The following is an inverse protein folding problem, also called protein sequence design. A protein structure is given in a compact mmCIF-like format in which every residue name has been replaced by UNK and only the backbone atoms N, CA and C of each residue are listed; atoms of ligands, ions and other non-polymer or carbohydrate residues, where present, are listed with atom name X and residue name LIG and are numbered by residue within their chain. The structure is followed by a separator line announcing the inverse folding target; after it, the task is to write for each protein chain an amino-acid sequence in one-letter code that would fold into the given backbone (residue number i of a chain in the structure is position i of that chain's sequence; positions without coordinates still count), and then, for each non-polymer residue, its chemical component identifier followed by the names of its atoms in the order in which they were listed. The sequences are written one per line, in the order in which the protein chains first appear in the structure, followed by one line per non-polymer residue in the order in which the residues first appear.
data_IF_249286980097
#
_entry.id   IF_249286980097
#
_cell.length_a   1.000
_cell.length_b   1.000
_cell.length_c   1.000
_cell.angle_alpha   90.00
_cell.angle_beta   90.00
_cell.angle_gamma   90.00
#
_symmetry.space_group_name_H-M   'P 1'
#
loop_
_entity.id
_entity.type
_entity.pdbx_description
1 polymer ?
#
# COMPACT_ATOMS: atom_id res chain seq x y z
N UNK A 1 15.25 -8.93 26.25
CA UNK A 1 15.98 -8.51 25.32
C UNK A 1 14.98 -9.72 23.88
N UNK A 2 14.85 -8.88 23.25
CA UNK A 2 13.69 -9.77 22.00
C UNK A 2 14.96 -9.89 21.06
N UNK A 3 14.51 -11.10 21.03
CA UNK A 3 15.40 -12.07 20.01
C UNK A 3 15.91 -10.79 18.73
N UNK A 4 16.43 -10.98 18.02
CA UNK A 4 16.99 -10.09 16.74
C UNK A 4 16.17 -10.57 15.56
N UNK A 5 15.90 -12.26 15.96
CA UNK A 5 15.22 -12.93 14.42
C UNK A 5 13.84 -12.71 15.02
N UNK A 6 13.68 -12.19 15.66
CA UNK A 6 11.76 -11.89 16.23
C UNK A 6 11.50 -10.60 15.50
N UNK A 7 12.16 -9.37 15.95
CA UNK A 7 12.19 -8.41 15.02
C UNK A 7 12.17 -8.43 13.70
N UNK A 8 12.93 -9.14 13.19
CA UNK A 8 13.33 -9.53 11.74
C UNK A 8 12.21 -10.21 10.61
N UNK A 9 11.99 -11.02 11.68
CA UNK A 9 10.50 -11.82 11.12
C UNK A 9 9.40 -10.77 11.80
N UNK A 10 9.36 -10.38 12.59
CA UNK A 10 8.23 -9.25 12.47
C UNK A 10 7.90 -8.13 11.46
N UNK A 11 9.08 -7.59 10.78
CA UNK A 11 9.73 -6.08 10.06
C UNK A 11 8.73 -7.63 8.53
N UNK A 12 9.66 -8.22 8.23
CA UNK A 12 9.01 -9.40 6.39
C UNK A 12 7.47 -9.85 6.83
N UNK A 13 7.17 -10.25 7.82
CA UNK A 13 5.74 -9.94 8.29
C UNK A 13 4.90 -8.89 7.98
N UNK A 14 4.86 -8.18 8.53
CA UNK A 14 4.64 -6.74 8.23
C UNK A 14 4.86 -6.27 6.56
N UNK A 15 5.79 -6.59 6.37
CA UNK A 15 6.11 -6.26 4.91
C UNK A 15 5.17 -6.91 3.68
N UNK A 16 5.07 -7.86 4.12
CA UNK A 16 4.13 -9.10 3.18
C UNK A 16 2.86 -9.10 3.12
N UNK A 17 2.41 -8.96 4.25
CA UNK A 17 0.94 -8.32 4.72
C UNK A 17 0.40 -7.04 3.80
N UNK A 18 1.45 -5.90 4.22
CA UNK A 18 0.87 -5.07 3.39
C UNK A 18 0.81 -5.08 1.84
N UNK A 19 1.42 -5.78 1.47
CA UNK A 19 1.59 -6.23 -0.01
C UNK A 19 0.79 -6.68 -0.39
N UNK A 20 0.39 -8.21 0.23
CA UNK A 20 -1.01 -8.59 -0.09
C UNK A 20 -2.18 -7.66 0.01
N UNK A 21 -2.36 -7.14 1.23
CA UNK A 21 -3.46 -6.34 1.61
C UNK A 21 -4.13 -5.19 0.38
N UNK A 22 -2.92 -4.89 -0.04
CA UNK A 22 -2.80 -4.14 -1.42
C UNK A 22 -3.30 -4.38 -2.50
N UNK A 23 -2.93 -6.03 -3.35
CA UNK A 23 -3.23 -6.71 -4.04
C UNK A 23 -4.77 -7.09 -4.13
N UNK A 24 -5.43 -7.26 -2.89
CA UNK A 24 -6.65 -7.42 -2.65
C UNK A 24 -7.95 -6.50 -3.04
N UNK A 25 -7.40 -4.97 -2.38
CA UNK A 25 -7.71 -3.74 -2.58
C UNK A 25 -7.74 -3.79 -4.32
N UNK A 26 -6.78 -3.77 -4.96
CA UNK A 26 -6.85 -3.76 -5.90
C UNK A 26 -7.78 -4.96 -7.22
N UNK A 27 -7.61 -6.17 -6.42
CA UNK A 27 -8.68 -7.19 -7.15
C UNK A 27 -10.26 -6.71 -6.86
N UNK A 28 -10.29 -6.64 -5.26
CA UNK A 28 -11.69 -5.93 -5.00
C UNK A 28 -11.90 -4.55 -6.13
N UNK A 29 -11.02 -3.45 -6.37
CA UNK A 29 -11.23 -1.98 -7.43
C UNK A 29 -11.84 -2.71 -8.46
N UNK A 30 -11.20 -3.93 -9.60
CA UNK A 30 -11.51 -4.26 -10.41
C UNK A 30 -13.01 -5.13 -10.56
N UNK A 31 -12.54 -6.07 -9.66
CA UNK A 31 -14.23 -7.26 -9.43
C UNK A 31 -15.42 -6.35 -9.03
N UNK A 32 -15.70 -5.31 -8.48
CA UNK A 32 -16.64 -4.48 -8.09
C UNK A 32 -16.92 -3.17 -9.14
N UNK A 33 -15.83 -2.61 -9.91
CA UNK A 33 -15.60 -2.24 -11.00
C UNK A 33 -16.56 -2.72 -12.05
N UNK A 34 -15.83 -3.85 -12.73
CA UNK A 34 -16.52 -4.50 -13.38
C UNK A 34 -17.97 -4.70 -13.42
N UNK A 35 -18.33 -5.40 -12.13
CA UNK A 35 -20.00 -5.66 -11.62
C UNK A 35 -20.60 -4.28 -11.80
N UNK A 36 -20.21 -3.61 -11.14
CA UNK A 36 -20.96 -2.00 -11.33
C UNK A 36 -21.20 -1.53 -12.57
N UNK A 37 -20.02 -1.95 -13.87
CA UNK A 37 -19.87 -1.32 -15.06
C UNK A 37 -21.13 -2.24 -15.91
N UNK A 38 -21.29 -3.73 -15.79
CA UNK A 38 -22.38 -4.33 -16.21
C UNK A 38 -23.64 -3.90 -15.47
N UNK A 39 -23.86 -3.27 -14.41
CA UNK A 39 -25.03 -2.92 -13.83
C UNK A 39 -25.48 -1.74 -14.68
N UNK A 40 -24.77 -1.21 -14.47
CA UNK A 40 -24.99 0.59 -15.26
C UNK A 40 -25.20 0.65 -16.93
N UNK A 41 -24.60 -0.63 -17.46
CA UNK A 41 -24.80 -0.93 -18.89
C UNK A 41 -25.93 -1.50 -19.27
N UNK A 42 -26.51 -2.10 -17.92
CA UNK A 42 -28.05 -3.00 -17.71
C UNK A 42 -28.91 -2.19 -17.66
N UNK A 43 -28.98 -1.35 -16.90
CA UNK A 43 -29.78 -0.60 -16.24
C UNK A 43 -30.25 1.03 -16.61
N UNK A 44 -28.94 1.42 -17.31
CA UNK A 44 -28.87 2.93 -17.59
C UNK A 44 -27.80 3.33 -18.43
N UNK A 45 -27.90 2.58 -19.97
CA UNK A 45 -26.79 3.01 -20.74
C UNK A 45 -26.85 4.28 -21.20
N UNK A 46 -27.89 5.32 -21.07
CA UNK A 46 -27.32 6.38 -21.43
C UNK A 46 -26.86 7.13 -19.95
N UNK A 47 -26.82 6.63 -19.04
CA UNK A 47 -26.27 7.07 -17.85
C UNK A 47 -24.92 6.71 -17.04
N UNK A 48 -23.97 7.21 -17.18
CA UNK A 48 -22.27 6.32 -16.74
C UNK A 48 -22.55 7.06 -15.56
N UNK A 49 -22.87 6.55 -14.47
CA UNK A 49 -22.54 7.23 -13.61
C UNK A 49 -21.38 6.35 -12.80
N UNK A 50 -20.96 5.29 -12.74
CA UNK A 50 -20.56 4.05 -12.74
C UNK A 50 -18.72 5.01 -12.97
N UNK A 51 -18.78 5.78 -13.90
CA UNK A 51 -17.23 6.15 -14.09
C UNK A 51 -17.23 7.61 -12.73
N UNK A 52 -17.69 7.74 -11.84
CA UNK A 52 -17.59 8.37 -10.82
C UNK A 52 -17.05 7.68 -9.20
N UNK A 53 -17.41 6.31 -9.40
CA UNK A 53 -17.25 5.52 -8.72
C UNK A 53 -15.56 4.63 -8.65
N UNK A 54 -15.40 4.58 -10.32
CA UNK A 54 -14.11 4.55 -10.38
C UNK A 54 -13.00 5.59 -10.57
N UNK A 55 -13.44 6.99 -10.56
CA UNK A 55 -12.43 7.82 -10.58
C UNK A 55 -12.19 8.11 -9.30
N UNK A 56 -13.39 8.28 -7.76
CA UNK A 56 -13.05 8.39 -6.55
C UNK A 56 -12.51 7.42 -5.97
N UNK A 57 -13.18 5.94 -6.36
CA UNK A 57 -12.33 5.11 -5.53
C UNK A 57 -10.89 4.67 -6.06
N UNK A 58 -10.54 4.94 -7.73
CA UNK A 58 -9.32 4.95 -8.02
C UNK A 58 -8.37 5.77 -7.32
N UNK A 59 -8.69 7.17 -7.21
CA UNK A 59 -7.72 8.12 -6.47
C UNK A 59 -6.89 7.24 -5.28
N UNK A 60 -7.98 6.85 -4.28
CA UNK A 60 -7.63 6.28 -3.17
C UNK A 60 -6.58 5.06 -2.92
N UNK A 61 -7.05 3.61 -4.16
CA UNK A 61 -6.16 2.89 -4.33
C UNK A 61 -5.01 3.37 -5.19
N UNK A 62 -4.72 4.38 -5.55
CA UNK A 62 -3.30 5.07 -6.76
C UNK A 62 -2.66 5.55 -5.26
N UNK A 63 -3.37 6.53 -4.47
CA UNK A 63 -2.33 6.56 -2.95
C UNK A 63 -1.78 5.55 -2.70
N UNK A 64 -2.80 4.94 -2.09
CA UNK A 64 -2.46 3.51 -1.63
C UNK A 64 -1.26 2.91 -2.15
N UNK A 65 -0.94 2.64 -3.29
CA UNK A 65 -0.18 2.01 -4.27
C UNK A 65 1.09 3.07 -4.22
N UNK A 66 0.89 4.57 -4.22
CA UNK A 66 2.03 5.35 -3.88
C UNK A 66 2.72 5.26 -2.75
N UNK A 67 1.98 5.32 -1.56
CA UNK A 67 2.67 5.49 -0.31
C UNK A 67 2.74 4.32 -0.22
N UNK A 68 2.75 2.54 -0.77
CA UNK A 68 3.72 1.39 -0.73
C UNK A 68 5.02 1.38 -1.55
N UNK A 69 5.08 2.56 -2.38
CA UNK A 69 6.19 2.21 -3.46
C UNK A 69 7.10 3.78 -3.16
N UNK A 70 6.61 4.41 -2.64
CA UNK A 70 7.49 5.82 -2.09
C UNK A 70 8.07 5.13 -0.46
N UNK A 71 7.96 4.08 0.49
CA UNK A 71 8.33 3.83 1.14
C UNK A 71 9.43 2.78 0.45
N UNK A 72 9.69 2.22 -0.39
CA UNK A 72 10.54 1.57 -0.92
C UNK A 72 11.41 2.81 -1.69
N UNK A 73 10.93 3.62 -2.70
CA UNK A 73 11.69 4.51 -3.36
C UNK A 73 12.70 5.83 -2.69
N UNK A 74 12.23 6.06 -1.63
CA UNK A 74 12.50 7.23 -0.72
C UNK A 74 13.37 7.17 0.19
N UNK A 75 13.36 5.83 0.48
CA UNK A 75 14.06 5.20 2.24
C UNK A 75 13.96 4.02 1.77
N UNK A 76 15.29 3.48 0.84
CA UNK A 76 16.45 2.70 0.82
C UNK A 76 16.39 1.88 2.14
N UNK A 77 16.40 0.55 2.12
CA UNK A 77 15.93 -0.08 3.38
C UNK A 77 18.00 0.25 4.40
N UNK A 78 18.59 0.33 2.97
CA UNK A 78 20.15 0.72 3.07
C UNK A 78 20.14 2.19 3.93
N UNK A 79 19.71 2.98 3.38
CA UNK A 79 18.75 4.78 4.14
C UNK A 79 18.86 4.57 5.63
N UNK A 80 17.35 4.02 5.55
CA UNK A 80 17.16 3.74 7.24
C UNK A 80 17.91 3.12 7.92
N UNK A 81 18.61 2.26 7.60
CA UNK A 81 19.54 1.36 8.40
C UNK A 81 21.07 2.10 8.73
N UNK A 82 21.37 2.84 8.05
CA UNK A 82 22.31 3.55 8.17
C UNK A 82 21.94 5.20 9.24
N UNK A 83 20.77 5.56 9.18
CA UNK A 83 19.91 6.03 9.84
C UNK A 83 19.82 6.51 11.64
N UNK A 84 19.36 4.83 11.27
CA UNK A 84 19.52 4.65 12.57
C UNK A 84 20.92 4.06 13.67
N UNK A 85 21.83 3.37 12.59
CA UNK A 85 22.92 3.59 13.31
C UNK A 85 23.39 4.86 14.01
N UNK A 86 23.65 5.79 13.00
CA UNK A 86 24.06 7.07 13.04
C UNK A 86 23.52 7.76 14.52
N UNK A 87 22.32 7.68 15.05
CA UNK A 87 21.53 8.04 15.77
C UNK A 87 21.94 6.70 17.32
N UNK A 88 21.91 5.35 17.32
CA UNK A 88 22.88 5.03 18.03
C UNK A 88 23.53 5.57 18.83
N UNK A 89 24.62 5.59 17.79
CA UNK A 89 26.23 6.49 17.93
C UNK A 89 26.48 7.45 18.72
N UNK A 90 25.19 8.42 18.34
CA UNK A 90 25.15 9.78 18.97
C UNK A 90 24.37 9.60 20.24
N UNK A 91 23.45 8.66 20.71
CA UNK A 91 23.32 8.32 21.95
C UNK A 91 24.17 8.00 22.98
N UNK A 92 24.81 7.49 22.09
CA UNK A 92 26.27 6.40 22.80
C UNK A 92 27.44 7.19 23.14
N UNK A 93 27.63 8.69 22.44
CA UNK A 93 28.86 9.56 22.53
C UNK A 93 27.98 10.45 23.14
N UNK A 94 26.91 10.59 23.56
CA UNK A 94 25.96 11.71 24.93
C UNK A 94 26.13 10.59 26.39
#
# INVERSE_FOLDING_TARGET
MIPEDEKLYKAAKKKVKRTRDFYSNILAYFAIGAFLTFINWWTSPGHWWVKWVWIGWGIGVFFHGLSLYRKNILFSDDWEERKIKEEIERMKRS
#
